data_IF_356039694920
#
_entry.id   IF_356039694920
#
_cell.length_a   1.000
_cell.length_b   1.000
_cell.length_c   1.000
_cell.angle_alpha   90.00
_cell.angle_beta   90.00
_cell.angle_gamma   90.00
#
_symmetry.space_group_name_H-M   'P 1'
#
loop_
_entity.id
_entity.type
_entity.pdbx_description
1 polymer ?
#
# COMPACT_ATOMS: atom_id res chain seq x y z
N UNK A 1 53.53 -25.03 -26.96
CA UNK A 1 53.93 -25.96 -25.84
C UNK A 1 54.44 -26.26 -24.34
N UNK A 2 54.40 -26.52 -22.95
CA UNK A 2 54.66 -25.98 -21.73
C UNK A 2 55.76 -25.86 -21.42
N UNK A 3 56.79 -25.00 -21.06
CA UNK A 3 58.11 -25.18 -21.35
C UNK A 3 58.04 -25.37 -19.50
N UNK A 4 57.79 -24.53 -18.75
CA UNK A 4 58.14 -24.78 -16.98
C UNK A 4 56.75 -25.29 -16.34
N UNK A 5 55.82 -24.65 -16.94
CA UNK A 5 54.42 -24.99 -16.30
C UNK A 5 54.00 -26.61 -15.88
N UNK A 6 53.61 -27.05 -14.54
CA UNK A 6 53.21 -27.96 -13.99
C UNK A 6 52.14 -28.33 -13.39
N UNK A 7 51.40 -29.55 -13.19
CA UNK A 7 50.48 -29.57 -13.33
C UNK A 7 48.90 -29.54 -14.06
N UNK A 8 49.03 -29.73 -15.37
CA UNK A 8 48.38 -29.78 -16.58
C UNK A 8 48.07 -30.48 -16.99
N UNK A 9 46.42 -30.50 -17.23
CA UNK A 9 45.42 -31.44 -17.94
C UNK A 9 45.48 -31.14 -19.50
N UNK A 10 45.70 -31.55 -20.56
CA UNK A 10 45.58 -30.87 -21.83
C UNK A 10 45.01 -32.25 -22.76
N UNK A 11 43.89 -32.32 -23.10
CA UNK A 11 43.20 -32.73 -23.77
C UNK A 11 42.45 -32.73 -25.42
N UNK A 12 42.70 -32.77 -26.05
CA UNK A 12 42.11 -32.32 -27.69
C UNK A 12 42.98 -31.54 -28.70
N UNK A 13 42.79 -31.32 -29.29
CA UNK A 13 43.48 -30.26 -30.59
C UNK A 13 43.38 -29.03 -30.13
N UNK A 14 44.97 -28.48 -29.69
CA UNK A 14 44.78 -26.83 -29.59
C UNK A 14 44.82 -26.66 -28.49
N UNK A 15 44.32 -27.62 -27.32
CA UNK A 15 43.93 -27.42 -25.73
C UNK A 15 45.07 -27.13 -25.28
N UNK A 16 45.18 -26.02 -25.20
CA UNK A 16 46.65 -25.41 -23.73
C UNK A 16 47.86 -25.53 -24.54
N UNK A 17 47.73 -24.83 -26.15
CA UNK A 17 48.96 -24.55 -26.97
C UNK A 17 49.69 -23.60 -26.83
N UNK A 18 49.32 -22.59 -26.30
CA UNK A 18 49.97 -21.08 -26.34
C UNK A 18 50.70 -21.24 -24.76
N UNK A 19 50.15 -22.04 -23.77
CA UNK A 19 50.17 -22.20 -22.76
C UNK A 19 52.49 -22.68 -21.70
N UNK A 20 52.59 -21.84 -21.75
CA UNK A 20 54.00 -21.60 -20.95
C UNK A 20 54.61 -21.99 -19.76
N UNK A 21 54.16 -21.10 -18.83
CA UNK A 21 54.65 -21.12 -17.81
C UNK A 21 53.42 -21.30 -16.27
N UNK A 22 52.40 -21.63 -17.10
CA UNK A 22 50.86 -21.11 -15.82
C UNK A 22 50.88 -22.68 -15.52
N UNK A 23 50.30 -23.06 -13.95
CA UNK A 23 50.27 -24.32 -13.64
C UNK A 23 48.36 -24.20 -13.15
N UNK A 24 48.06 -25.99 -12.84
CA UNK A 24 47.12 -26.51 -12.68
C UNK A 24 45.96 -25.77 -13.39
N UNK A 25 45.94 -26.10 -14.65
CA UNK A 25 45.21 -26.07 -15.59
C UNK A 25 44.56 -27.25 -16.01
N UNK A 26 43.23 -27.09 -16.39
CA UNK A 26 42.51 -28.66 -16.87
C UNK A 26 41.81 -27.92 -18.49
N UNK A 27 42.13 -28.03 -19.05
CA UNK A 27 41.84 -28.16 -20.53
C UNK A 27 41.29 -29.41 -21.45
N UNK A 28 40.18 -29.18 -21.94
CA UNK A 28 39.33 -30.72 -22.46
C UNK A 28 38.60 -30.06 -23.33
N UNK A 29 39.38 -30.40 -24.87
CA UNK A 29 38.12 -29.71 -25.90
C UNK A 29 38.94 -29.25 -27.27
N UNK A 30 38.38 -28.98 -28.42
CA UNK A 30 39.21 -28.45 -29.39
C UNK A 30 39.00 -27.27 -28.90
N UNK A 31 40.16 -26.46 -29.46
CA UNK A 31 41.20 -25.14 -28.93
C UNK A 31 40.26 -24.61 -27.16
N UNK A 32 40.14 -25.29 -26.58
CA UNK A 32 40.24 -25.00 -24.50
C UNK A 32 41.69 -24.72 -24.53
N UNK A 33 41.18 -23.32 -23.83
CA UNK A 33 42.20 -22.49 -23.40
C UNK A 33 43.62 -22.32 -24.44
N UNK A 34 43.18 -22.43 -25.58
CA UNK A 34 44.31 -22.11 -26.29
C UNK A 34 45.47 -20.60 -26.32
N UNK A 35 44.69 -19.53 -26.34
CA UNK A 35 45.39 -18.70 -26.01
C UNK A 35 45.52 -18.69 -24.91
N UNK A 36 46.03 -19.33 -23.86
CA UNK A 36 46.81 -19.05 -22.35
C UNK A 36 48.30 -19.24 -22.02
N UNK A 37 48.74 -18.20 -21.84
CA UNK A 37 49.85 -18.51 -21.72
C UNK A 37 50.76 -18.41 -19.97
N UNK A 38 50.28 -17.56 -19.25
CA UNK A 38 50.97 -17.64 -18.19
C UNK A 38 50.17 -17.92 -16.80
N UNK A 39 48.43 -17.64 -17.37
CA UNK A 39 47.42 -17.88 -16.39
C UNK A 39 47.33 -18.73 -15.85
N UNK A 40 47.08 -19.29 -14.40
CA UNK A 40 46.99 -20.60 -14.02
C UNK A 40 45.68 -20.46 -12.86
N UNK A 41 45.23 -22.15 -12.62
CA UNK A 41 44.15 -22.06 -12.07
C UNK A 41 42.82 -22.27 -12.73
N UNK A 42 42.69 -22.57 -14.38
CA UNK A 42 41.65 -22.38 -14.69
C UNK A 42 41.06 -24.35 -15.43
N UNK A 43 40.28 -24.40 -15.32
CA UNK A 43 39.13 -25.21 -15.67
C UNK A 43 38.68 -24.78 -16.79
N UNK A 44 38.89 -25.47 -18.33
CA UNK A 44 38.34 -25.37 -19.37
C UNK A 44 37.86 -26.60 -20.23
N UNK A 45 36.43 -26.95 -20.43
CA UNK A 45 36.19 -28.21 -20.83
C UNK A 45 34.87 -27.91 -21.93
N UNK A 46 35.32 -28.44 -22.81
CA UNK A 46 34.08 -27.89 -24.30
C UNK A 46 35.32 -27.33 -25.52
N UNK A 47 34.29 -27.37 -26.42
CA UNK A 47 35.32 -26.85 -27.70
C UNK A 47 35.42 -25.03 -28.08
N UNK A 48 36.36 -24.48 -27.68
CA UNK A 48 36.78 -23.34 -27.86
C UNK A 48 36.16 -22.67 -26.00
N UNK A 49 35.97 -23.28 -25.31
CA UNK A 49 35.83 -23.15 -23.57
C UNK A 49 37.19 -22.09 -23.39
N UNK A 50 37.02 -20.88 -23.26
CA UNK A 50 38.63 -20.04 -22.62
C UNK A 50 39.28 -19.75 -23.74
N UNK A 51 38.83 -19.50 -25.05
CA UNK A 51 39.81 -20.29 -25.93
C UNK A 51 41.05 -18.16 -26.05
N UNK A 52 39.91 -17.33 -25.72
CA UNK A 52 40.80 -16.25 -26.03
C UNK A 52 41.89 -15.51 -24.47
N UNK A 53 41.52 -16.78 -23.48
CA UNK A 53 42.00 -16.75 -21.91
C UNK A 53 43.66 -16.59 -22.15
N UNK A 54 44.34 -15.29 -22.34
CA UNK A 54 45.09 -15.15 -22.14
C UNK A 54 46.28 -14.53 -20.25
N UNK A 55 45.54 -14.52 -19.43
CA UNK A 55 46.14 -14.06 -18.07
C UNK A 55 45.19 -14.11 -16.98
N UNK A 56 43.56 -14.25 -17.31
CA UNK A 56 42.45 -14.34 -16.02
C UNK A 56 42.50 -15.70 -15.74
N UNK A 57 42.85 -15.79 -14.34
CA UNK A 57 43.66 -16.96 -13.07
C UNK A 57 41.82 -17.32 -12.62
N UNK A 58 41.47 -18.75 -11.70
CA UNK A 58 40.49 -19.08 -11.08
C UNK A 58 39.64 -19.15 -12.15
N UNK A 59 39.11 -18.84 -13.45
CA UNK A 59 37.84 -19.17 -14.33
C UNK A 59 37.38 -20.57 -14.50
N UNK A 60 36.47 -21.12 -14.40
CA UNK A 60 36.15 -22.62 -14.26
C UNK A 60 34.71 -22.57 -16.02
N UNK A 61 34.63 -22.73 -16.93
CA UNK A 61 34.13 -23.13 -17.57
C UNK A 61 33.78 -24.33 -18.63
N UNK A 62 32.52 -24.58 -18.46
CA UNK A 62 32.06 -26.08 -18.75
C UNK A 62 31.28 -26.24 -19.73
N UNK A 63 31.25 -26.33 -21.28
CA UNK A 63 30.57 -25.96 -22.16
C UNK A 63 31.40 -25.46 -23.55
N UNK A 64 30.48 -26.01 -24.68
CA UNK A 64 31.37 -25.16 -25.96
C UNK A 64 30.83 -23.71 -25.65
N UNK A 65 31.99 -22.76 -26.63
CA UNK A 65 31.70 -21.81 -26.07
C UNK A 65 31.63 -20.91 -24.77
N UNK A 66 31.95 -21.64 -23.52
CA UNK A 66 31.88 -20.35 -22.38
C UNK A 66 33.09 -19.99 -21.73
N UNK A 67 33.06 -18.93 -21.76
CA UNK A 67 33.82 -17.37 -21.70
C UNK A 67 34.84 -17.30 -23.03
N UNK A 68 34.20 -17.47 -23.98
CA UNK A 68 35.35 -17.82 -24.90
C UNK A 68 36.22 -16.25 -25.23
N UNK A 69 35.83 -15.32 -25.28
CA UNK A 69 36.61 -14.03 -25.30
C UNK A 69 36.97 -13.89 -23.96
N UNK A 70 37.10 -14.60 -23.37
CA UNK A 70 37.53 -13.83 -22.23
C UNK A 70 39.58 -13.61 -22.25
N UNK A 71 39.77 -12.26 -21.43
CA UNK A 71 40.87 -12.23 -21.59
C UNK A 71 41.82 -12.22 -20.20
N UNK A 72 41.50 -11.36 -19.74
CA UNK A 72 42.21 -11.13 -18.54
C UNK A 72 41.60 -11.00 -17.60
N UNK A 73 39.68 -11.19 -17.38
CA UNK A 73 39.52 -11.51 -16.03
C UNK A 73 39.62 -12.56 -15.22
N UNK A 74 39.04 -12.66 -14.28
CA UNK A 74 39.13 -13.80 -12.91
C UNK A 74 38.26 -14.49 -12.36
N UNK A 75 38.26 -15.05 -11.77
CA UNK A 75 37.02 -16.07 -11.04
C UNK A 75 35.75 -15.91 -11.24
N UNK A 76 35.61 -15.99 -12.65
CA UNK A 76 34.12 -16.42 -13.08
C UNK A 76 33.90 -17.97 -13.39
N UNK A 77 32.90 -18.24 -13.10
CA UNK A 77 32.32 -19.51 -13.35
C UNK A 77 31.02 -19.59 -14.48
N UNK A 78 31.49 -20.24 -15.62
CA UNK A 78 30.69 -20.54 -16.88
C UNK A 78 30.24 -21.93 -17.18
N UNK A 79 28.79 -22.47 -16.74
CA UNK A 79 28.39 -23.75 -17.47
C UNK A 79 27.15 -23.45 -18.04
N UNK A 80 27.46 -24.10 -19.48
CA UNK A 80 26.59 -24.35 -20.19
C UNK A 80 27.03 -23.55 -22.05
N UNK A 81 25.82 -23.82 -23.18
CA UNK A 81 26.48 -23.54 -24.27
C UNK A 81 26.50 -21.66 -24.26
N UNK A 82 27.86 -21.39 -24.66
CA UNK A 82 27.94 -19.90 -25.08
C UNK A 82 27.71 -18.64 -23.81
N UNK A 83 27.62 -19.60 -22.27
CA UNK A 83 27.84 -18.94 -21.03
C UNK A 83 28.70 -17.75 -20.78
N UNK A 84 28.34 -16.68 -21.01
CA UNK A 84 29.44 -15.43 -20.75
C UNK A 84 30.23 -14.99 -21.67
N UNK A 85 29.67 -15.87 -23.10
CA UNK A 85 30.77 -15.80 -24.13
C UNK A 85 31.39 -14.28 -24.62
N UNK A 86 31.04 -13.48 -24.33
CA UNK A 86 30.99 -12.25 -24.60
C UNK A 86 32.04 -11.75 -23.57
N UNK A 87 32.03 -11.85 -22.44
CA UNK A 87 33.28 -11.07 -21.55
C UNK A 87 34.63 -11.23 -21.76
N UNK A 88 34.87 -10.59 -21.78
CA UNK A 88 36.22 -9.67 -21.97
C UNK A 88 37.44 -9.39 -20.32
N UNK A 89 36.91 -8.52 -20.10
CA UNK A 89 37.40 -8.46 -18.85
C UNK A 89 36.47 -8.30 -17.03
N UNK A 90 35.32 -8.44 -17.47
CA UNK A 90 34.64 -8.52 -15.94
C UNK A 90 34.59 -9.68 -15.44
N UNK A 91 34.89 -9.15 -13.79
CA UNK A 91 35.50 -10.57 -13.20
C UNK A 91 34.29 -10.86 -12.21
N UNK A 92 34.18 -12.10 -11.04
CA UNK A 92 33.75 -12.06 -10.48
C UNK A 92 32.47 -12.94 -10.72
N UNK A 93 31.93 -13.17 -12.11
CA UNK A 93 30.73 -13.73 -12.26
C UNK A 93 30.27 -15.41 -12.11
N UNK A 94 28.98 -15.16 -11.74
CA UNK A 94 28.70 -16.80 -11.90
C UNK A 94 27.28 -17.05 -12.94
N UNK A 95 27.43 -17.66 -14.03
CA UNK A 95 26.78 -18.08 -15.17
C UNK A 95 26.29 -19.61 -15.27
N UNK A 96 25.16 -19.85 -14.85
CA UNK A 96 24.79 -21.37 -15.17
C UNK A 96 23.32 -21.28 -16.34
N UNK A 97 23.76 -22.24 -17.23
CA UNK A 97 22.29 -22.08 -18.67
C UNK A 97 22.81 -21.52 -19.97
N UNK A 98 22.27 -21.98 -21.02
CA UNK A 98 22.65 -21.37 -21.96
C UNK A 98 22.45 -19.89 -22.28
N UNK A 99 23.33 -19.21 -23.09
CA UNK A 99 23.20 -17.89 -23.28
C UNK A 99 23.24 -17.34 -21.86
N UNK A 100 23.74 -17.62 -20.78
CA UNK A 100 23.16 -16.79 -19.39
C UNK A 100 24.96 -15.70 -19.25
N UNK A 101 24.48 -14.14 -19.66
CA UNK A 101 25.64 -13.37 -19.55
C UNK A 101 25.96 -13.24 -21.25
N UNK A 102 25.38 -13.65 -22.06
CA UNK A 102 25.77 -13.82 -23.03
C UNK A 102 26.87 -12.98 -23.83
N UNK A 103 26.10 -11.32 -23.40
CA UNK A 103 26.53 -10.18 -23.84
C UNK A 103 27.34 -9.15 -23.15
N UNK A 104 27.55 -9.78 -21.94
CA UNK A 104 28.48 -8.74 -21.01
C UNK A 104 30.11 -9.40 -21.46
N UNK A 105 30.44 -7.73 -21.07
CA UNK A 105 32.26 -7.34 -21.98
C UNK A 105 32.79 -7.51 -20.39
N UNK A 106 31.80 -6.30 -19.82
CA UNK A 106 33.29 -5.50 -19.14
C UNK A 106 32.12 -5.89 -17.46
N UNK A 107 31.07 -6.11 -17.17
CA UNK A 107 30.39 -6.71 -16.16
C UNK A 107 31.19 -7.14 -15.08
N UNK A 108 30.87 -7.05 -13.95
CA UNK A 108 31.16 -8.40 -12.55
C UNK A 108 30.30 -8.26 -11.49
N UNK A 109 30.78 -9.08 -10.62
CA UNK A 109 29.83 -9.58 -9.66
C UNK A 109 28.20 -9.94 -10.12
N UNK A 110 27.98 -10.59 -11.16
CA UNK A 110 26.95 -10.76 -11.47
C UNK A 110 26.43 -12.38 -11.27
N UNK A 111 25.28 -12.66 -10.85
CA UNK A 111 24.79 -14.07 -10.34
C UNK A 111 23.79 -14.60 -11.45
N UNK A 112 23.85 -15.30 -12.64
CA UNK A 112 22.76 -15.47 -13.55
C UNK A 112 22.56 -17.26 -13.54
N UNK A 113 21.41 -17.63 -13.31
CA UNK A 113 21.28 -19.21 -13.21
C UNK A 113 19.99 -19.46 -14.19
N UNK A 114 19.82 -19.93 -15.03
CA UNK A 114 19.03 -20.20 -16.02
C UNK A 114 19.32 -19.61 -17.42
N UNK A 115 18.49 -20.43 -18.48
CA UNK A 115 18.98 -20.01 -19.83
C UNK A 115 18.01 -18.57 -20.33
N UNK A 116 19.13 -17.59 -20.60
CA UNK A 116 19.12 -16.37 -21.23
C UNK A 116 18.91 -15.20 -20.13
N UNK A 117 19.26 -15.82 -18.39
CA UNK A 117 19.03 -14.79 -17.74
C UNK A 117 20.57 -13.87 -17.98
N UNK A 118 20.11 -12.66 -17.57
CA UNK A 118 21.25 -11.69 -17.86
C UNK A 118 21.59 -11.56 -19.18
N UNK A 119 20.81 -11.64 -20.36
CA UNK A 119 21.37 -12.58 -21.70
C UNK A 119 21.87 -11.07 -22.28
N UNK A 120 21.34 -9.94 -22.11
CA UNK A 120 21.43 -8.64 -22.66
C UNK A 120 22.57 -7.38 -21.87
N UNK A 121 22.41 -8.26 -20.82
CA UNK A 121 23.70 -7.37 -19.65
C UNK A 121 24.97 -7.26 -20.16
N UNK A 122 25.29 -5.89 -20.56
CA UNK A 122 27.05 -5.26 -20.99
C UNK A 122 27.87 -4.86 -20.21
N UNK A 123 27.47 -4.24 -19.41
CA UNK A 123 28.30 -3.39 -18.22
C UNK A 123 28.10 -3.34 -16.96
N UNK A 124 26.70 -3.25 -16.78
CA UNK A 124 26.22 -3.11 -15.36
C UNK A 124 26.44 -4.97 -14.73
N UNK A 125 27.02 -4.56 -13.52
CA UNK A 125 27.33 -5.27 -12.75
C UNK A 125 26.17 -5.49 -11.03
N UNK A 126 26.54 -6.06 -9.84
CA UNK A 126 25.73 -6.66 -8.98
C UNK A 126 24.32 -7.06 -9.04
N UNK A 127 24.41 -7.70 -10.92
CA UNK A 127 23.16 -8.33 -10.45
C UNK A 127 23.05 -9.16 -10.51
N UNK A 128 21.79 -10.07 -9.81
CA UNK A 128 20.86 -11.69 -9.26
C UNK A 128 19.87 -11.90 -10.68
N UNK A 129 20.09 -12.52 -11.02
CA UNK A 129 19.15 -13.21 -11.79
C UNK A 129 19.05 -14.94 -11.94
N UNK A 130 18.22 -15.35 -11.23
CA UNK A 130 18.02 -17.35 -11.19
C UNK A 130 16.50 -17.37 -12.07
N UNK A 131 16.43 -17.40 -12.98
CA UNK A 131 15.32 -18.28 -13.43
C UNK A 131 15.45 -18.21 -15.11
N UNK A 132 14.32 -19.03 -15.88
CA UNK A 132 14.25 -18.72 -17.17
C UNK A 132 14.42 -17.10 -17.87
N UNK A 133 15.26 -16.91 -18.39
CA UNK A 133 14.61 -15.07 -18.86
C UNK A 133 14.46 -14.30 -18.00
N UNK A 134 14.82 -14.20 -16.96
CA UNK A 134 15.34 -13.02 -15.44
C UNK A 134 16.27 -12.18 -16.09
N UNK A 135 15.84 -10.90 -16.33
CA UNK A 135 16.53 -9.67 -16.03
C UNK A 135 17.17 -10.07 -17.76
N UNK A 136 16.31 -10.58 -18.70
CA UNK A 136 16.90 -10.22 -19.61
C UNK A 136 16.86 -9.94 -20.78
N UNK A 137 16.43 -8.43 -21.42
CA UNK A 137 16.89 -7.17 -21.70
C UNK A 137 17.82 -5.95 -20.98
N UNK A 138 18.42 -6.32 -19.54
CA UNK A 138 18.75 -5.39 -18.66
C UNK A 138 20.46 -5.32 -19.41
N UNK A 139 20.34 -3.93 -19.54
CA UNK A 139 21.54 -3.38 -20.78
C UNK A 139 22.60 -2.45 -19.84
N UNK A 140 22.39 -1.65 -18.85
CA UNK A 140 23.17 -1.02 -18.09
C UNK A 140 22.40 -0.87 -16.14
N UNK A 141 21.40 -1.44 -16.25
CA UNK A 141 20.63 -1.27 -14.58
C UNK A 141 21.27 -2.08 -14.27
N UNK A 142 21.86 -1.45 -12.82
CA UNK A 142 22.51 -2.21 -11.80
C UNK A 142 22.03 -2.87 -10.45
N UNK A 143 22.66 -3.58 -9.57
CA UNK A 143 21.99 -3.87 -8.31
C UNK A 143 20.47 -4.40 -8.82
N UNK A 144 20.15 -5.30 -9.28
CA UNK A 144 19.13 -5.73 -9.26
C UNK A 144 18.74 -6.82 -9.11
N UNK A 145 17.65 -7.66 -8.11
CA UNK A 145 17.24 -9.27 -8.19
C UNK A 145 16.10 -9.64 -8.47
N UNK A 146 16.44 -10.50 -9.62
CA UNK A 146 15.24 -10.93 -10.46
C UNK A 146 15.23 -12.58 -10.10
N UNK A 147 14.73 -13.01 -9.21
CA UNK A 147 14.19 -14.49 -9.05
C UNK A 147 12.55 -15.39 -9.42
N UNK A 148 12.75 -16.25 -10.18
CA UNK A 148 11.28 -16.45 -10.78
C UNK A 148 11.82 -16.37 -12.46
N UNK A 149 10.99 -17.34 -12.87
CA UNK A 149 10.49 -17.05 -14.95
C UNK A 149 10.14 -15.68 -15.01
N UNK A 150 10.66 -14.88 -15.90
CA UNK A 150 10.16 -13.65 -16.55
C UNK A 150 10.54 -12.58 -15.60
N UNK A 151 11.04 -12.91 -14.33
CA UNK A 151 11.33 -11.83 -13.38
C UNK A 151 12.05 -10.28 -14.00
N UNK A 152 11.60 -9.15 -14.20
CA UNK A 152 12.27 -8.02 -14.68
C UNK A 152 12.66 -8.32 -16.36
N UNK A 153 12.40 -9.12 -16.71
CA UNK A 153 12.40 -9.55 -18.06
C UNK A 153 13.09 -8.46 -19.00
N UNK A 154 11.93 -6.91 -19.22
CA UNK A 154 12.34 -6.26 -19.75
C UNK A 154 13.07 -5.04 -19.43
N UNK A 155 13.65 -5.38 -18.20
CA UNK A 155 14.54 -4.12 -17.42
C UNK A 155 15.47 -3.87 -18.48
N UNK A 156 15.94 -2.19 -18.86
CA UNK A 156 16.58 -2.37 -19.89
C UNK A 156 18.16 -0.92 -18.73
N UNK A 157 17.90 -0.45 -18.30
CA UNK A 157 18.20 0.68 -17.23
C UNK A 157 18.23 0.93 -16.29
N UNK A 158 16.67 0.31 -15.57
CA UNK A 158 16.01 0.99 -14.04
C UNK A 158 17.10 0.06 -13.23
N UNK A 159 17.74 0.58 -11.99
CA UNK A 159 18.63 -0.45 -11.01
C UNK A 159 18.16 -0.18 -9.44
N UNK A 160 18.28 -1.03 -8.56
CA UNK A 160 18.01 -1.31 -7.37
C UNK A 160 16.46 -2.04 -7.34
N UNK A 161 16.16 -2.72 -8.13
CA UNK A 161 14.95 -3.23 -8.18
C UNK A 161 14.67 -4.76 -7.61
N UNK A 162 13.82 -5.10 -6.77
CA UNK A 162 13.88 -6.98 -6.08
C UNK A 162 12.60 -7.14 -7.02
N UNK A 163 13.00 -8.12 -7.75
CA UNK A 163 11.41 -8.81 -8.37
C UNK A 163 11.59 -10.11 -7.66
N UNK A 164 10.55 -11.23 -7.02
CA UNK A 164 10.62 -12.09 -6.74
C UNK A 164 9.29 -13.31 -7.12
N UNK A 165 9.55 -13.83 -7.75
CA UNK A 165 7.99 -14.32 -9.15
C UNK A 165 7.90 -14.27 -9.97
N UNK A 166 6.96 -15.37 -10.58
CA UNK A 166 6.63 -15.21 -12.00
C UNK A 166 6.15 -14.10 -12.44
N UNK A 167 6.81 -13.39 -13.19
CA UNK A 167 6.48 -12.41 -14.18
C UNK A 167 6.64 -11.21 -13.21
N UNK A 168 6.85 -10.95 -11.94
CA UNK A 168 7.07 -9.77 -10.88
C UNK A 168 7.94 -8.53 -11.68
N UNK A 169 7.11 -7.43 -11.67
CA UNK A 169 8.16 -6.33 -12.68
C UNK A 169 8.45 -6.60 -14.22
N UNK A 170 7.58 -7.59 -14.50
CA UNK A 170 8.08 -7.78 -16.19
C UNK A 170 8.49 -7.02 -16.82
N UNK A 171 7.19 -6.25 -16.87
CA UNK A 171 7.53 -4.46 -17.72
C UNK A 171 8.46 -3.50 -17.42
N UNK A 172 9.10 -3.73 -16.51
CA UNK A 172 9.76 -2.28 -15.96
C UNK A 172 10.67 -2.26 -16.81
N UNK A 173 11.01 -0.78 -17.51
CA UNK A 173 11.83 -0.54 -18.23
C UNK A 173 13.06 0.04 -17.76
N UNK A 174 13.05 1.63 -17.17
CA UNK A 174 13.75 2.63 -16.30
C UNK A 174 13.29 2.60 -14.65
N UNK A 175 12.19 2.31 -14.67
CA UNK A 175 11.61 2.46 -13.00
C UNK A 175 12.59 1.56 -12.13
N UNK A 176 13.08 2.41 -11.32
CA UNK A 176 14.38 2.25 -10.14
C UNK A 176 13.78 1.87 -8.85
N UNK A 177 14.25 1.09 -7.72
CA UNK A 177 13.57 1.03 -6.16
C UNK A 177 12.72 0.86 -6.03
N UNK A 178 11.91 -0.75 -6.94
CA UNK A 178 10.90 -1.15 -6.63
C UNK A 178 11.13 -2.11 -6.02
N UNK A 179 10.72 -2.88 -5.31
CA UNK A 179 10.02 -4.07 -4.99
C UNK A 179 9.00 -5.24 -5.33
N UNK A 180 9.07 -6.04 -6.07
CA UNK A 180 7.50 -7.16 -6.43
C UNK A 180 8.02 -8.35 -5.81
N UNK A 181 7.11 -8.44 -4.72
CA UNK A 181 7.00 -9.96 -4.62
C UNK A 181 5.83 -10.81 -4.58
N UNK A 182 6.05 -11.87 -4.98
CA UNK A 182 4.34 -12.40 -5.78
C UNK A 182 4.30 -12.39 -7.37
N UNK A 183 3.94 -13.36 -7.47
CA UNK A 183 3.53 -13.86 -8.91
C UNK A 183 2.89 -12.49 -9.88
N UNK A 184 3.31 -11.61 -10.53
CA UNK A 184 2.19 -10.47 -11.47
C UNK A 184 2.22 -9.50 -10.07
N UNK A 185 3.23 -9.48 -9.71
CA UNK A 185 3.53 -7.75 -8.76
C UNK A 185 4.23 -6.92 -9.57
N UNK A 186 3.57 -5.66 -9.51
CA UNK A 186 3.96 -4.91 -10.41
C UNK A 186 4.41 -5.12 -11.99
N UNK A 187 3.36 -5.83 -12.65
CA UNK A 187 3.03 -6.49 -13.94
C UNK A 187 3.60 -5.85 -15.48
N UNK A 188 2.34 -4.57 -14.87
CA UNK A 188 2.75 -3.40 -16.45
C UNK A 188 3.88 -2.33 -15.81
N UNK A 189 4.13 -2.32 -14.86
CA UNK A 189 5.10 -0.78 -14.31
C UNK A 189 6.06 -0.60 -15.11
N UNK A 190 6.45 0.66 -16.06
CA UNK A 190 7.24 0.47 -17.04
C UNK A 190 8.32 1.62 -16.35
N UNK A 191 7.78 2.75 -15.95
CA UNK A 191 8.90 3.69 -15.20
C UNK A 191 8.38 4.80 -13.80
N UNK A 192 7.40 3.64 -12.92
CA UNK A 192 7.07 3.65 -11.85
C UNK A 192 8.16 3.67 -11.11
N UNK A 193 8.57 4.23 -9.98
CA UNK A 193 9.71 3.91 -9.05
C UNK A 193 8.99 4.14 -7.53
N UNK A 194 10.20 3.52 -6.77
CA UNK A 194 10.10 3.43 -5.56
C UNK A 194 7.98 2.74 -5.14
N UNK A 195 8.37 2.04 -5.63
CA UNK A 195 7.04 1.21 -5.29
C UNK A 195 7.21 -0.39 -4.64
N UNK A 196 6.59 -0.05 -3.57
CA UNK A 196 6.60 -1.60 -2.49
C UNK A 196 5.52 -2.78 -2.80
N UNK A 197 5.44 -3.35 -3.50
CA UNK A 197 4.38 -4.59 -3.66
C UNK A 197 4.61 -5.99 -3.71
N UNK A 198 3.65 -6.70 -2.34
CA UNK A 198 3.87 -7.79 -1.88
C UNK A 198 2.67 -8.44 -1.37
N UNK A 199 2.47 -9.39 -2.78
CA UNK A 199 1.34 -10.14 -2.83
C UNK A 199 1.29 -10.70 -4.49
N UNK A 200 0.03 -11.68 -4.66
CA UNK A 200 0.00 -11.95 -6.14
C UNK A 200 -0.84 -10.82 -6.41
N UNK A 201 -0.66 -10.35 -7.36
CA UNK A 201 -0.78 -9.18 -8.15
C UNK A 201 -1.44 -7.82 -7.77
N UNK A 202 -0.32 -7.30 -6.36
CA UNK A 202 -0.48 -5.83 -5.88
C UNK A 202 0.17 -5.12 -7.35
N UNK A 203 -0.40 -4.25 -6.72
CA UNK A 203 0.07 -2.74 -7.86
C UNK A 203 0.14 -3.82 -9.81
N UNK A 204 -0.41 -4.31 -10.05
CA UNK A 204 -0.54 -5.28 -11.50
C UNK A 204 -0.55 -4.45 -12.49
N UNK A 205 -1.71 -3.62 -12.01
CA UNK A 205 -2.05 -2.14 -13.18
C UNK A 205 -1.11 -1.08 -13.45
N UNK A 206 -0.20 -1.08 -12.34
CA UNK A 206 0.44 0.09 -12.10
C UNK A 206 1.36 0.39 -13.59
N UNK A 207 1.48 1.90 -13.87
CA UNK A 207 2.45 1.74 -15.10
C UNK A 207 3.48 3.18 -14.82
N UNK A 208 2.97 4.25 -14.21
CA UNK A 208 4.07 5.05 -14.11
C UNK A 208 4.24 5.77 -12.74
N UNK A 209 2.99 5.40 -12.07
CA UNK A 209 3.30 5.60 -10.44
C UNK A 209 4.06 5.39 -9.85
N UNK A 210 4.80 5.98 -8.37
CA UNK A 210 5.51 5.48 -7.85
C UNK A 210 5.19 6.18 -6.39
N UNK A 211 6.13 5.76 -5.46
CA UNK A 211 5.79 5.74 -4.12
C UNK A 211 4.45 5.05 -3.63
N UNK A 212 3.92 4.20 -4.16
CA UNK A 212 2.72 3.33 -3.13
C UNK A 212 3.41 2.19 -2.93
N UNK A 213 2.71 1.88 -1.73
CA UNK A 213 3.02 0.70 -0.94
C UNK A 213 1.60 -0.15 -0.87
N UNK A 214 1.54 -1.51 -1.37
CA UNK A 214 0.73 -2.30 -1.65
C UNK A 214 1.03 -3.78 -1.35
N UNK A 215 0.37 -4.51 0.07
CA UNK A 215 0.75 -5.62 0.73
C UNK A 215 -0.53 -6.23 0.79
N UNK A 216 -0.69 -7.32 0.22
CA UNK A 216 -1.73 -8.45 0.17
C UNK A 216 -1.94 -8.22 -1.01
N UNK A 217 -2.99 -9.88 -1.39
CA UNK A 217 -3.44 -10.22 -2.90
C UNK A 217 -4.12 -9.09 -3.58
N UNK A 218 -4.01 -8.35 -4.69
CA UNK A 218 -4.75 -7.30 -5.27
C UNK A 218 -4.33 -6.00 -4.79
N UNK A 219 -3.93 -5.63 -3.67
CA UNK A 219 -4.24 -4.48 -3.40
C UNK A 219 -3.39 -3.64 -3.97
N UNK A 220 -4.34 -2.27 -4.21
CA UNK A 220 -3.70 -1.26 -5.42
C UNK A 220 -3.97 -1.85 -6.88
N UNK A 221 -4.30 -3.02 -6.71
CA UNK A 221 -4.30 -4.01 -8.48
C UNK A 221 -5.10 -3.06 -9.46
N UNK A 222 -5.75 -2.03 -9.69
CA UNK A 222 -6.61 -1.34 -10.63
C UNK A 222 -5.45 0.08 -10.46
N UNK A 223 -4.59 0.47 -9.56
CA UNK A 223 -3.58 1.57 -9.98
C UNK A 223 -2.51 1.92 -11.22
N UNK A 224 -3.24 3.05 -11.62
CA UNK A 224 -2.31 2.94 -13.01
C UNK A 224 -1.29 4.19 -12.93
N UNK A 225 -2.15 5.49 -12.50
CA UNK A 225 -0.91 6.80 -11.93
C UNK A 225 -1.03 7.03 -10.89
N UNK A 226 -2.22 6.67 -9.74
CA UNK A 226 -2.17 7.32 -8.44
C UNK A 226 -0.73 6.84 -7.47
N UNK A 227 -0.20 7.91 -6.84
CA UNK A 227 0.87 8.20 -6.40
C UNK A 227 0.87 8.16 -4.80
N UNK A 228 2.04 7.95 -4.30
CA UNK A 228 1.68 7.84 -2.36
C UNK A 228 0.62 7.17 -1.41
N UNK A 229 0.20 6.40 -2.07
CA UNK A 229 -1.13 5.37 -1.82
C UNK A 229 -0.82 4.18 -0.93
N UNK A 230 -1.14 4.06 0.14
CA UNK A 230 -0.73 2.81 0.92
C UNK A 230 -1.82 1.99 1.34
N UNK A 231 -1.29 0.57 0.98
CA UNK A 231 -2.48 -0.33 0.88
C UNK A 231 -2.06 -1.73 1.39
N UNK A 232 -2.58 -2.28 2.67
CA UNK A 232 -2.45 -2.90 3.58
C UNK A 232 -3.58 -3.65 4.08
N UNK A 233 -3.34 -4.99 2.99
CA UNK A 233 -4.78 -6.51 3.36
C UNK A 233 -5.19 -6.47 1.90
N UNK A 234 -5.74 -7.75 1.59
CA UNK A 234 -6.40 -8.15 0.75
C UNK A 234 -7.67 -7.09 -0.18
N UNK A 235 -7.02 -6.86 -1.25
CA UNK A 235 -8.52 -6.05 -1.91
C UNK A 235 -8.09 -4.52 -1.37
N UNK A 236 -7.13 -4.28 -0.44
CA UNK A 236 -7.26 -2.65 0.18
C UNK A 236 -7.19 -2.05 -1.40
N UNK A 237 -7.57 -0.94 -1.59
CA UNK A 237 -7.60 0.19 -2.91
C UNK A 237 -7.77 -0.21 -4.27
N UNK A 238 -8.24 -2.10 -4.23
CA UNK A 238 -8.54 -2.70 -5.29
C UNK A 238 -8.68 -1.58 -6.54
N UNK A 239 -9.56 -0.75 -6.70
CA UNK A 239 -10.23 -0.43 -8.02
C UNK A 239 -9.60 1.57 -7.83
N UNK A 240 -8.50 1.72 -6.73
CA UNK A 240 -8.41 2.96 -7.42
C UNK A 240 -7.19 2.95 -8.23
N UNK A 241 -7.88 4.26 -9.12
CA UNK A 241 -7.18 4.27 -10.92
C UNK A 241 -6.12 5.57 -10.46
N UNK A 242 -6.13 6.85 -10.15
CA UNK A 242 -5.56 7.47 -10.37
C UNK A 242 -5.64 8.51 -8.82
N UNK A 243 -6.24 8.40 -8.11
CA UNK A 243 -6.12 8.97 -6.66
C UNK A 243 -4.62 8.80 -6.02
N UNK A 244 -4.44 9.92 -5.17
CA UNK A 244 -3.32 10.26 -4.42
C UNK A 244 -3.27 10.02 -3.26
N UNK A 245 -2.21 9.85 -2.64
CA UNK A 245 -2.10 10.01 -0.92
C UNK A 245 -3.59 9.22 -0.29
N UNK A 246 -4.20 8.21 -0.28
CA UNK A 246 -5.08 7.42 0.19
C UNK A 246 -3.82 6.20 1.14
N UNK A 247 -4.30 6.09 2.55
CA UNK A 247 -4.22 5.26 3.45
C UNK A 247 -5.51 4.12 3.22
N UNK A 248 -5.02 2.59 2.84
CA UNK A 248 -6.00 1.97 3.53
C UNK A 248 -5.11 0.63 4.10
N UNK A 249 -5.74 0.39 5.06
CA UNK A 249 -4.95 -0.57 5.99
C UNK A 249 -6.19 -1.83 6.73
N UNK A 250 -6.68 -3.04 5.96
CA UNK A 250 -7.96 -3.94 6.33
C UNK A 250 -8.12 -4.62 5.19
N UNK A 251 -8.48 -5.41 5.31
CA UNK A 251 -9.90 -6.28 4.55
C UNK A 251 -10.83 -5.77 3.03
N UNK A 252 -10.52 -4.82 2.20
CA UNK A 252 -11.53 -4.28 1.70
C UNK A 252 -11.39 -3.34 2.02
N UNK A 253 -10.43 -2.67 2.45
CA UNK A 253 -10.40 -0.89 2.83
C UNK A 253 -10.21 -0.61 1.41
N UNK A 254 -11.23 0.75 1.37
CA UNK A 254 -11.55 1.73 0.13
C UNK A 254 -11.47 0.86 -1.22
N UNK A 255 -11.84 -0.17 -1.32
CA UNK A 255 -12.17 -1.05 -2.12
C UNK A 255 -12.39 -0.72 -3.36
N UNK A 256 -13.43 -0.10 -3.65
CA UNK A 256 -14.91 0.86 -4.89
C UNK A 256 -13.74 1.87 -5.21
N UNK A 257 -12.45 2.58 -4.01
CA UNK A 257 -12.16 4.37 -4.45
C UNK A 257 -11.65 4.17 -6.10
N UNK A 258 -12.21 5.08 -6.54
CA UNK A 258 -11.19 5.47 -7.80
C UNK A 258 -10.72 6.41 -8.17
N UNK A 259 -11.17 7.80 -7.61
CA UNK A 259 -10.51 9.29 -8.02
C UNK A 259 -10.60 9.61 -6.54
N UNK A 260 -11.27 9.51 -5.06
CA UNK A 260 -11.20 9.77 -4.19
C UNK A 260 -9.72 10.00 -3.73
N UNK A 261 -9.21 11.33 -3.25
CA UNK A 261 -8.07 11.35 -2.37
C UNK A 261 -7.75 11.95 -1.23
N UNK A 262 -6.54 11.65 -0.56
CA UNK A 262 -6.29 11.91 1.07
C UNK A 262 -7.45 11.54 2.17
N UNK A 263 -7.66 10.04 1.66
CA UNK A 263 -8.49 8.96 2.65
C UNK A 263 -7.78 8.17 3.14
N UNK A 264 -8.07 8.32 4.28
CA UNK A 264 -7.77 7.44 5.21
C UNK A 264 -8.69 6.33 6.02
N UNK A 265 -8.10 5.02 6.09
CA UNK A 265 -9.35 3.82 6.66
C UNK A 265 -8.52 2.91 7.03
N UNK A 266 -8.60 2.77 8.21
CA UNK A 266 -7.92 1.39 8.98
C UNK A 266 -9.11 0.84 9.50
N UNK A 267 -9.34 -0.60 9.56
CA UNK A 267 -10.13 -1.61 9.80
C UNK A 267 -10.75 -2.00 8.11
N UNK A 268 -11.28 -3.43 8.47
CA UNK A 268 -11.91 -4.33 7.38
C UNK A 268 -13.39 -3.43 6.75
N UNK A 269 -13.44 -3.24 5.77
CA UNK A 269 -14.68 -2.79 5.25
C UNK A 269 -14.69 -1.12 5.67
N UNK A 270 -13.52 -0.35 6.31
CA UNK A 270 -13.26 0.92 6.30
C UNK A 270 -13.38 1.60 4.87
N UNK A 271 -14.73 2.64 4.88
CA UNK A 271 -14.41 3.06 3.38
C UNK A 271 -15.13 2.63 2.29
N UNK A 272 -15.73 1.03 2.23
CA UNK A 272 -15.60 0.48 1.26
C UNK A 272 -16.03 0.96 0.27
N UNK A 273 -17.71 1.43 0.46
CA UNK A 273 -18.01 2.05 -1.18
C UNK A 273 -17.43 3.10 -1.48
N UNK A 274 -16.40 3.91 -1.49
CA UNK A 274 -16.09 5.14 -1.52
C UNK A 274 -15.64 4.83 -3.09
N UNK A 275 -16.08 6.20 -3.47
CA UNK A 275 -15.80 6.65 -4.84
C UNK A 275 -15.22 7.74 -5.42
N UNK A 276 -15.53 8.70 -5.18
CA UNK A 276 -15.16 10.07 -5.29
C UNK A 276 -14.50 11.00 -4.37
N UNK A 277 -15.36 9.92 -2.94
CA UNK A 277 -15.51 11.33 -1.91
C UNK A 277 -13.77 11.59 -1.51
N UNK A 278 -13.06 12.71 -0.59
CA UNK A 278 -12.08 13.01 -0.30
C UNK A 278 -11.87 13.03 0.92
N UNK A 279 -10.79 13.32 1.80
CA UNK A 279 -10.35 13.81 2.93
C UNK A 279 -11.04 13.10 4.25
N UNK A 280 -11.49 11.54 3.63
CA UNK A 280 -12.40 11.05 5.01
C UNK A 280 -11.40 10.69 5.64
N UNK A 281 -11.57 10.13 7.25
CA UNK A 281 -10.89 9.67 8.10
C UNK A 281 -11.65 8.50 8.49
N UNK A 282 -11.73 7.21 8.24
CA UNK A 282 -12.29 6.03 8.95
C UNK A 282 -11.30 4.78 9.95
N UNK A 283 -11.58 4.69 10.95
CA UNK A 283 -11.18 3.84 11.58
C UNK A 283 -11.94 2.95 12.47
N UNK A 284 -11.98 1.80 12.39
CA UNK A 284 -12.93 0.61 12.68
C UNK A 284 -13.42 -0.02 11.52
N UNK A 285 -13.80 -1.27 12.08
CA UNK A 285 -14.41 -1.89 10.91
C UNK A 285 -16.22 -1.30 10.54
N UNK A 286 -16.03 -1.21 8.97
CA UNK A 286 -16.85 -1.11 8.28
C UNK A 286 -17.54 0.66 8.33
N UNK A 287 -16.49 1.51 9.41
CA UNK A 287 -16.37 2.76 9.75
C UNK A 287 -16.61 3.50 8.37
N UNK A 288 -17.86 4.46 7.95
CA UNK A 288 -18.35 5.03 7.19
C UNK A 288 -18.09 4.08 5.66
N UNK A 289 -18.72 3.01 5.91
CA UNK A 289 -18.52 1.86 4.81
C UNK A 289 -19.54 2.13 3.80
N UNK A 290 -20.51 2.79 4.04
CA UNK A 290 -21.50 3.51 2.80
C UNK A 290 -21.33 4.51 1.91
N UNK A 291 -20.31 5.18 2.42
CA UNK A 291 -19.98 6.76 1.72
C UNK A 291 -19.80 6.37 0.14
N UNK A 292 -20.08 7.18 -0.55
CA UNK A 292 -19.91 7.37 -1.97
C UNK A 292 -19.22 8.33 -2.37
N UNK A 293 -19.74 10.13 -2.25
CA UNK A 293 -19.11 10.78 -2.31
C UNK A 293 -18.54 11.63 -1.28
N UNK A 294 -19.22 12.00 -0.28
CA UNK A 294 -19.00 12.38 1.34
C UNK A 294 -17.46 13.30 1.43
N UNK A 295 -17.47 13.52 1.70
CA UNK A 295 -15.84 14.16 2.07
C UNK A 295 -15.82 14.87 3.01
N UNK A 296 -14.51 14.93 3.60
CA UNK A 296 -14.23 15.41 5.29
C UNK A 296 -15.12 15.29 6.20
N UNK A 297 -14.99 13.50 6.30
CA UNK A 297 -15.65 13.13 7.39
C UNK A 297 -14.94 12.60 8.19
N UNK A 298 -14.78 12.27 9.39
CA UNK A 298 -14.24 12.01 10.60
C UNK A 298 -14.83 10.67 11.39
N UNK A 299 -14.29 9.68 11.22
CA UNK A 299 -15.49 7.95 11.70
C UNK A 299 -14.40 7.19 12.54
N UNK A 300 -14.38 7.58 13.82
CA UNK A 300 -13.93 6.56 15.07
C UNK A 300 -14.34 5.86 15.03
N UNK A 301 -14.68 4.18 15.20
CA UNK A 301 -15.60 3.33 15.63
C UNK A 301 -16.05 2.66 14.95
N UNK A 302 -16.56 0.94 14.95
CA UNK A 302 -17.40 0.27 14.50
C UNK A 302 -18.82 0.59 14.39
N UNK A 303 -18.97 0.41 12.97
CA UNK A 303 -20.40 0.88 12.54
C UNK A 303 -20.91 2.58 12.31
N UNK A 304 -20.03 2.84 12.72
CA UNK A 304 -19.51 4.77 13.06
C UNK A 304 -20.01 5.24 11.37
N UNK A 305 -21.22 6.18 11.24
CA UNK A 305 -21.79 6.23 9.97
C UNK A 305 -21.72 5.70 8.86
N UNK A 306 -21.83 4.34 9.31
CA UNK A 306 -21.70 3.29 8.34
C UNK A 306 -22.73 3.49 6.63
N UNK A 307 -23.91 4.06 7.02
CA UNK A 307 -24.79 4.32 5.76
C UNK A 307 -24.83 5.94 5.60
N UNK A 308 -23.57 6.37 5.81
CA UNK A 308 -23.81 7.60 5.20
C UNK A 308 -23.34 7.76 3.94
N UNK A 309 -24.11 8.05 2.68
CA UNK A 309 -23.93 8.12 1.26
C UNK A 309 -23.23 9.37 0.88
N UNK A 310 -23.92 10.21 1.30
CA UNK A 310 -23.19 11.59 0.48
C UNK A 310 -22.70 12.87 1.65
N UNK A 311 -22.92 12.41 3.07
CA UNK A 311 -22.94 13.87 3.39
C UNK A 311 -21.64 14.44 4.06
N UNK A 312 -21.23 15.15 3.97
CA UNK A 312 -19.87 16.06 4.19
C UNK A 312 -19.76 16.66 5.81
N UNK A 313 -18.21 16.97 5.73
CA UNK A 313 -18.09 17.74 6.92
C UNK A 313 -18.44 17.17 8.26
N UNK A 314 -18.82 15.66 8.40
CA UNK A 314 -19.22 14.95 9.68
C UNK A 314 -18.58 14.44 10.19
N UNK A 315 -18.28 14.69 11.96
CA UNK A 315 -17.72 14.15 12.98
C UNK A 315 -18.80 13.21 13.77
N UNK A 316 -17.73 11.42 13.86
CA UNK A 316 -18.28 10.31 14.75
C UNK A 316 -17.51 9.89 15.39
N UNK A 317 -17.83 9.90 16.59
CA UNK A 317 -17.04 9.29 17.56
C UNK A 317 -17.48 8.05 18.53
N UNK A 318 -17.55 6.69 18.13
CA UNK A 318 -18.02 6.03 19.00
C UNK A 318 -18.51 4.58 18.31
N UNK A 319 -19.20 4.10 19.09
CA UNK A 319 -19.78 2.52 18.20
C UNK A 319 -21.37 3.36 17.81
N UNK A 320 -21.41 3.09 16.50
CA UNK A 320 -22.76 3.53 15.59
C UNK A 320 -23.39 4.56 15.67
N UNK A 321 -22.57 5.50 15.81
CA UNK A 321 -22.70 7.08 16.08
C UNK A 321 -22.65 7.25 14.72
N UNK A 322 -23.66 8.53 14.22
CA UNK A 322 -23.90 8.99 12.93
C UNK A 322 -24.70 7.81 12.00
N UNK A 323 -24.72 6.96 12.62
CA UNK A 323 -25.03 5.02 11.98
C UNK A 323 -26.02 5.68 10.34
N UNK A 324 -27.18 6.64 10.58
CA UNK A 324 -27.68 7.09 9.25
C UNK A 324 -27.74 8.36 9.47
N UNK A 325 -26.71 8.84 8.44
CA UNK A 325 -26.62 10.40 7.81
C UNK A 325 -26.44 10.66 6.60
N UNK A 326 -27.29 11.65 6.19
CA UNK A 326 -27.14 11.94 5.15
C UNK A 326 -27.06 13.34 5.32
N UNK A 327 -27.47 13.88 6.36
CA UNK A 327 -26.77 15.27 6.69
C UNK A 327 -25.50 15.84 6.64
N UNK A 328 -25.26 16.90 6.39
CA UNK A 328 -23.35 17.41 6.81
C UNK A 328 -23.37 18.21 8.02
N UNK A 329 -22.01 18.51 7.97
CA UNK A 329 -21.77 19.32 9.21
C UNK A 329 -22.35 19.02 11.05
N UNK A 330 -22.72 17.44 11.10
CA UNK A 330 -22.86 17.18 12.43
C UNK A 330 -21.56 16.91 13.48
N UNK A 331 -22.09 16.79 14.48
CA UNK A 331 -21.09 15.92 15.53
C UNK A 331 -21.22 15.17 16.52
N UNK A 332 -21.34 14.08 16.48
CA UNK A 332 -21.42 12.65 16.95
C UNK A 332 -20.43 12.30 17.99
N UNK A 333 -20.12 12.34 19.26
CA UNK A 333 -19.99 11.96 20.12
C UNK A 333 -19.96 10.71 21.28
N UNK A 334 -19.88 9.39 21.08
CA UNK A 334 -20.79 8.85 22.16
C UNK A 334 -21.21 7.45 21.03
N UNK A 335 -21.62 6.16 21.89
CA UNK A 335 -22.22 4.83 21.24
C UNK A 335 -23.49 5.57 20.85
N UNK A 336 -24.11 4.83 20.01
CA UNK A 336 -25.22 5.51 19.18
C UNK A 336 -25.78 7.07 19.27
N UNK A 337 -24.68 7.90 19.51
CA UNK A 337 -24.92 9.53 19.47
C UNK A 337 -25.59 10.05 18.21
N UNK A 338 -26.67 10.65 17.68
CA UNK A 338 -27.06 11.14 16.36
C UNK A 338 -27.61 9.60 15.65
N UNK A 339 -27.85 8.46 15.87
CA UNK A 339 -27.97 7.32 15.01
C UNK A 339 -28.86 7.57 14.02
N UNK A 340 -29.82 7.64 14.16
CA UNK A 340 -30.68 7.81 12.55
C UNK A 340 -30.82 9.23 12.22
N UNK A 341 -30.22 10.51 12.53
CA UNK A 341 -30.05 11.95 11.94
C UNK A 341 -30.03 11.83 10.82
N UNK A 342 -30.94 12.51 9.79
CA UNK A 342 -30.78 13.09 8.56
C UNK A 342 -30.43 14.52 8.68
N UNK A 343 -30.79 15.26 9.50
CA UNK A 343 -30.22 16.88 9.40
C UNK A 343 -29.12 17.07 9.74
N UNK A 344 -28.79 18.56 9.54
CA UNK A 344 -27.48 19.09 9.90
C UNK A 344 -27.13 19.84 10.78
N UNK A 345 -25.81 20.22 11.01
CA UNK A 345 -25.67 21.05 12.11
C UNK A 345 -26.42 20.48 13.39
N UNK A 346 -25.99 19.20 13.76
CA UNK A 346 -26.58 18.91 15.06
C UNK A 346 -24.95 18.49 15.74
N UNK A 347 -24.82 18.74 17.09
CA UNK A 347 -23.95 18.42 18.09
C UNK A 347 -24.58 17.91 19.34
N UNK A 348 -23.98 16.36 19.56
CA UNK A 348 -24.40 15.03 20.53
C UNK A 348 -22.95 14.95 21.12
N UNK A 349 -22.84 15.42 21.84
CA UNK A 349 -21.91 14.79 23.27
C UNK A 349 -22.68 13.71 24.35
N UNK A 350 -22.35 11.98 23.93
CA UNK A 350 -22.56 11.61 25.10
C UNK A 350 -23.27 10.35 24.45
N UNK A 351 -23.58 9.32 25.13
CA UNK A 351 -23.97 8.25 24.81
C UNK A 351 -25.36 8.05 24.94
N UNK A 352 -26.14 7.68 23.32
CA UNK A 352 -27.54 7.65 22.95
C UNK A 352 -28.23 9.53 23.02
N UNK A 353 -27.20 10.03 23.19
CA UNK A 353 -27.39 11.80 23.01
C UNK A 353 -28.03 11.82 21.42
N UNK A 354 -29.76 12.35 21.35
CA UNK A 354 -29.97 12.91 20.45
C UNK A 354 -30.20 11.00 19.16
N UNK A 355 -30.39 10.28 20.14
CA UNK A 355 -30.60 8.62 19.41
C UNK A 355 -31.81 8.68 18.41
N UNK A 356 -32.75 9.66 18.78
CA UNK A 356 -34.36 9.62 18.38
C UNK A 356 -34.26 10.40 17.64
N UNK A 357 -32.97 11.75 17.36
CA UNK A 357 -33.46 12.66 15.87
C UNK A 357 -33.20 11.90 14.65
N UNK A 358 -34.47 12.25 14.19
CA UNK A 358 -34.51 11.94 12.31
C UNK A 358 -34.05 13.32 11.48
N UNK A 359 -34.62 14.20 11.47
CA UNK A 359 -34.51 15.28 10.39
C UNK A 359 -34.32 16.48 11.50
N UNK A 360 -34.27 16.75 12.76
CA UNK A 360 -34.08 18.12 13.54
C UNK A 360 -32.12 18.45 13.20
N UNK A 361 -32.38 19.72 12.96
CA UNK A 361 -31.17 20.32 12.53
C UNK A 361 -31.05 22.06 13.68
N UNK A 362 -29.39 21.88 13.70
CA UNK A 362 -28.96 23.05 14.38
C UNK A 362 -29.16 22.26 16.06
N UNK A 363 -29.66 21.61 16.53
CA UNK A 363 -29.71 21.06 17.75
C UNK A 363 -28.00 20.73 18.97
N UNK A 364 -27.68 20.84 19.86
CA UNK A 364 -26.85 20.67 21.02
C UNK A 364 -27.31 20.05 21.82
N UNK A 365 -26.93 18.62 22.47
CA UNK A 365 -26.72 18.03 23.13
C UNK A 365 -25.44 17.59 23.92
N UNK A 366 -25.16 17.98 24.97
CA UNK A 366 -24.29 17.18 25.98
C UNK A 366 -25.41 16.39 27.34
N UNK A 367 -24.52 15.09 27.64
CA UNK A 367 -25.15 14.42 28.57
C UNK A 367 -25.73 12.71 27.94
N UNK A 368 -25.51 11.85 29.05
CA UNK A 368 -26.14 10.87 28.63
C UNK A 368 -27.51 10.71 28.50
N UNK A 369 -27.83 10.22 27.22
CA UNK A 369 -29.79 10.28 26.95
C UNK A 369 -30.23 11.48 26.37
N UNK A 370 -29.31 12.56 26.54
CA UNK A 370 -29.77 13.59 26.41
C UNK A 370 -30.28 14.11 24.94
N UNK A 371 -31.62 14.85 24.86
CA UNK A 371 -32.21 15.00 23.68
C UNK A 371 -33.07 13.80 23.55
N UNK A 372 -33.14 12.96 24.03
CA UNK A 372 -34.09 11.29 23.87
C UNK A 372 -34.16 10.82 25.11
N UNK A 373 -34.41 11.06 25.92
CA UNK A 373 -35.20 10.53 26.96
C UNK A 373 -37.06 10.69 27.02
N UNK A 374 -37.76 9.70 27.54
CA UNK A 374 -39.09 10.31 27.54
C UNK A 374 -39.78 10.59 26.27
N UNK A 375 -39.46 11.90 25.71
CA UNK A 375 -40.16 12.29 24.38
C UNK A 375 -38.61 12.74 23.29
N UNK A 376 -38.30 11.56 22.84
CA UNK A 376 -37.38 11.74 21.66
C UNK A 376 -37.56 12.75 20.81
N UNK A 377 -36.81 13.66 20.49
CA UNK A 377 -36.58 15.13 19.56
C UNK A 377 -36.51 14.51 18.38
N UNK A 378 -37.51 14.35 17.62
CA UNK A 378 -37.65 13.49 16.54
C UNK A 378 -37.04 14.65 14.95
N UNK A 379 -37.55 15.25 15.05
CA UNK A 379 -37.68 16.42 13.85
C UNK A 379 -37.72 18.15 14.33
N UNK A 380 -37.56 18.44 16.01
CA UNK A 380 -37.20 19.61 16.26
C UNK A 380 -35.46 20.13 15.99
N UNK A 381 -35.56 21.46 15.88
CA UNK A 381 -34.54 22.01 15.58
C UNK A 381 -34.39 23.20 16.51
N UNK A 382 -32.88 23.62 16.34
CA UNK A 382 -32.24 24.38 17.36
C UNK A 382 -32.91 24.71 19.11
N UNK A 383 -32.39 23.29 19.56
CA UNK A 383 -32.79 23.15 21.00
C UNK A 383 -31.70 22.60 21.18
N UNK A 384 -31.24 23.27 22.63
CA UNK A 384 -29.90 22.67 23.66
C UNK A 384 -30.48 21.84 24.45
N UNK A 385 -30.14 20.67 24.85
CA UNK A 385 -29.85 20.05 25.80
C UNK A 385 -28.97 19.77 26.55
N UNK A 386 -28.68 20.33 27.55
CA UNK A 386 -27.13 20.48 28.81
C UNK A 386 -27.50 19.48 30.28
N UNK A 387 -27.03 18.06 29.84
CA UNK A 387 -27.24 16.88 31.25
C UNK A 387 -28.19 15.74 31.02
N UNK A 388 -27.67 15.01 31.34
CA UNK A 388 -28.23 13.46 31.57
C UNK A 388 -29.42 13.46 31.37
N UNK A 389 -30.43 12.97 30.32
CA UNK A 389 -31.86 12.77 30.40
C UNK A 389 -32.89 14.35 30.21
N UNK A 390 -32.52 14.90 29.95
CA UNK A 390 -32.84 16.30 29.84
C UNK A 390 -33.16 15.99 28.12
N UNK A 391 -34.59 16.48 27.93
CA UNK A 391 -35.10 16.34 26.91
C UNK A 391 -36.40 17.17 26.86
N UNK A 392 -37.29 17.45 25.61
CA UNK A 392 -38.07 18.09 25.30
C UNK A 392 -39.73 17.89 25.82
N UNK A 393 -40.15 18.40 25.70
CA UNK A 393 -41.35 18.19 26.04
C UNK A 393 -42.89 18.02 24.65
N UNK A 394 -42.33 17.75 23.35
CA UNK A 394 -42.54 17.61 22.17
C UNK A 394 -41.35 17.06 21.18
N UNK A 395 -41.64 16.22 20.31
CA UNK A 395 -40.83 15.45 19.66
C UNK A 395 -40.49 16.38 18.40
N UNK A 396 -41.27 17.57 17.99
CA UNK A 396 -40.88 18.35 17.22
C UNK A 396 -40.75 19.70 17.39
N UNK A 397 -40.37 20.10 18.84
CA UNK A 397 -40.33 21.28 19.30
C UNK A 397 -39.02 21.94 19.21
N UNK A 398 -39.15 23.31 19.12
CA UNK A 398 -38.04 24.08 18.37
C UNK A 398 -37.55 25.33 19.28
N UNK A 399 -36.66 25.37 19.52
CA UNK A 399 -35.94 26.50 20.58
C UNK A 399 -35.86 26.32 21.74
N UNK A 400 -36.08 24.92 22.11
CA UNK A 400 -36.03 24.74 23.74
C UNK A 400 -34.52 24.41 24.44
N UNK A 401 -34.55 25.59 25.16
CA UNK A 401 -33.02 25.54 26.25
C UNK A 401 -33.69 24.57 27.42
N UNK A 402 -32.66 23.06 27.55
CA UNK A 402 -32.97 22.37 28.63
C UNK A 402 -31.78 22.43 29.29
N UNK A 403 -31.35 22.83 30.65
CA UNK A 403 -30.05 22.67 31.75
C UNK A 403 -30.72 21.88 32.71
N UNK A 404 -30.24 20.96 33.30
CA UNK A 404 -29.95 19.85 34.32
C UNK A 404 -29.61 18.76 34.58
N UNK A 405 -30.53 18.16 35.28
CA UNK A 405 -30.69 16.17 35.28
C UNK A 405 -32.04 15.94 35.07
N UNK A 406 -32.76 15.08 34.00
CA UNK A 406 -33.98 14.42 34.29
C UNK A 406 -35.06 15.72 33.95
N UNK A 407 -34.65 16.74 32.98
CA UNK A 407 -35.67 17.88 33.05
C UNK A 407 -36.16 18.23 31.91
N UNK A 408 -37.50 18.32 31.56
CA UNK A 408 -38.24 18.56 30.86
C UNK A 408 -38.77 19.94 30.05
N UNK A 409 -38.27 20.05 29.11
CA UNK A 409 -38.41 21.83 28.48
C UNK A 409 -39.27 21.82 27.77
N UNK A 410 -40.01 23.04 27.35
CA UNK A 410 -40.87 23.32 26.57
C UNK A 410 -40.44 24.06 25.20
N UNK A 411 -40.90 24.25 24.20
CA UNK A 411 -40.51 24.56 23.01
C UNK A 411 -40.79 26.42 23.23
N UNK A 412 -39.51 26.71 22.72
CA UNK A 412 -39.73 28.29 23.18
C UNK A 412 -39.15 29.30 24.68
N UNK A 413 -38.55 28.27 25.38
CA UNK A 413 -38.51 28.46 26.58
C UNK A 413 -37.34 27.76 26.84
N UNK A 414 -36.72 28.25 28.24
CA UNK A 414 -35.16 28.33 28.86
C UNK A 414 -36.06 27.15 30.19
N UNK A 415 -35.34 26.34 30.01
CA UNK A 415 -35.78 24.95 31.56
C UNK A 415 -34.95 25.34 32.58
N UNK A 416 -34.13 25.51 33.56
CA UNK A 416 -33.35 24.65 34.21
C UNK A 416 -33.94 24.48 35.18
N UNK A 417 -33.64 23.07 36.33
CA UNK A 417 -33.77 21.95 37.23
C UNK A 417 -33.02 21.03 37.23
N UNK A 418 -33.36 19.85 37.98
CA UNK A 418 -33.25 18.44 38.54
C UNK A 418 -34.79 17.64 39.14
N UNK A 419 -35.15 16.86 38.03
CA UNK A 419 -36.24 15.95 37.84
C UNK A 419 -37.51 16.80 38.22
N UNK A 420 -38.48 16.93 38.96
CA UNK A 420 -39.56 17.91 39.18
C UNK A 420 -39.27 18.90 39.91
N UNK A 421 -38.29 19.28 39.99
CA UNK A 421 -37.97 20.83 40.90
C UNK A 421 -37.34 21.71 39.33
N UNK A 422 -38.03 22.16 38.50
CA UNK A 422 -37.86 22.96 37.60
C UNK A 422 -37.99 24.55 37.72
N UNK A 423 -37.57 25.62 37.34
CA UNK A 423 -37.76 27.23 36.53
C UNK A 423 -37.59 27.38 35.35
N UNK A 424 -38.52 27.74 34.61
CA UNK A 424 -38.55 27.96 33.23
C UNK A 424 -38.72 29.92 32.92
N UNK A 425 -38.17 29.92 32.02
CA UNK A 425 -38.38 31.37 31.70
C UNK A 425 -39.12 31.45 29.76
N UNK A 426 -40.32 32.32 29.42
CA UNK A 426 -40.32 31.52 27.82
C UNK A 426 -39.31 32.48 26.97
N UNK A 427 -38.88 32.65 25.86
CA UNK A 427 -38.05 33.34 25.00
C UNK A 427 -38.52 35.02 24.92
N UNK A 428 -37.95 35.84 25.33
CA UNK A 428 -38.02 37.49 25.62
C UNK A 428 -38.76 37.91 26.65
N UNK A 429 -39.13 36.80 27.34
CA UNK A 429 -39.85 37.12 28.66
C UNK A 429 -38.65 37.74 29.81
N UNK A 430 -38.32 38.35 30.48
CA UNK A 430 -37.48 38.45 31.81
C UNK A 430 -38.12 38.48 32.67
N UNK A 431 -39.01 37.64 33.33
CA UNK A 431 -39.38 36.86 34.16
C UNK A 431 -39.68 34.84 34.33
N UNK A 432 -38.66 34.37 35.40
CA UNK A 432 -38.84 33.35 35.41
C UNK A 432 -40.05 33.02 36.38
N UNK A 433 -40.44 31.54 36.11
CA UNK A 433 -41.68 31.13 36.46
C UNK A 433 -41.41 29.30 37.22
N UNK A 434 -41.41 28.85 38.46
CA UNK A 434 -41.72 27.68 38.80
C UNK A 434 -42.53 27.12 38.52
N UNK A 435 -41.94 25.75 37.46
CA UNK A 435 -43.24 24.72 36.85
C UNK A 435 -43.36 23.74 37.73
N UNK A 436 -43.39 23.59 39.08
CA UNK A 436 -43.72 22.86 40.19
C UNK A 436 -45.09 22.74 40.05
N UNK A 437 -45.81 21.72 40.61
CA UNK A 437 -47.11 21.32 41.63
C UNK A 437 -47.49 22.62 41.84
N UNK A 438 -49.11 22.76 41.76
CA UNK A 438 -49.89 23.29 42.39
C UNK A 438 -50.10 23.31 43.78
N UNK A 439 -49.68 22.05 44.00
CA UNK A 439 -49.93 21.47 45.83
C UNK A 439 -48.67 22.24 46.66
N UNK A 440 -47.88 23.39 45.95
CA UNK A 440 -46.72 24.17 46.59
C UNK A 440 -46.76 25.52 46.62
N UNK A 441 -48.03 26.14 46.14
CA UNK A 441 -48.40 27.36 46.07
C UNK A 441 -49.20 27.88 47.03
N UNK A 442 -49.70 27.29 47.70
CA UNK A 442 -50.33 27.38 48.90
C UNK A 442 -49.82 28.14 49.92
N UNK A 443 -48.95 29.19 49.64
CA UNK A 443 -48.62 30.01 51.18
C UNK A 443 -47.47 31.31 50.81
N UNK A 444 -47.76 31.40 49.48
CA UNK A 444 -47.16 32.77 48.89
C UNK A 444 -47.92 33.83 48.97
N UNK A 445 -48.52 33.94 50.05
CA UNK A 445 -48.91 35.67 50.19
C UNK A 445 -48.29 37.15 49.68
N UNK A 446 -48.64 37.37 48.65
CA UNK A 446 -48.28 38.82 48.15
C UNK A 446 -47.70 39.39 49.59
N UNK A 447 -47.20 40.06 49.83
CA UNK A 447 -46.23 40.66 50.51
C UNK A 447 -46.02 42.45 49.60
#
# INVERSE_FOLDING_TARGET
AVTTGVQNTFIGGLAGDATTTADNNTAVGYLSLSANTTASNNTAVGASALAANTTGTRNSALGSLALDANTTANDNTAIGYATLSGNTTGAGNVALGTYALVASTTAGSNTALGRSALAANTTASNNTAVGYQALLSNTTGAQNVAVGKDALAINTTGSYNHAFGFQALISNTTGTENIGVGHNALLVNTTGANNVAVGGFALDANTTAGNNTAVGYASLGANTTGTSNVATGMYALLSNTTANNNTANGYLALRYNTTGADNTAVGALALDANTTGSENTAVGKTALGGNTTGTRNVCVGSDAMINNVTGSDNTAVGYGALQVSTGGTNTATGTYALFNNTGGSNTAFGADALKGSTSGSSNTSLGYNAGNYSVANTSGSQNTFLGAYCHGTSATGTYANVIGYNVAGAAGYTTLGANDLEIRAAHGSITWATVSDQRYKKDIVDS
#
